data_IF_213348988890
#
_entry.id   IF_213348988890
#
_cell.length_a   1.000
_cell.length_b   1.000
_cell.length_c   1.000
_cell.angle_alpha   90.00
_cell.angle_beta   90.00
_cell.angle_gamma   90.00
#
_symmetry.space_group_name_H-M   'P 1'
#
loop_
_entity.id
_entity.type
_entity.pdbx_description
1 polymer ?
#
# COMPACT_ATOMS: atom_id res chain seq x y z
N UNK A 1 -17.45 0.95 10.86
CA UNK A 1 -16.69 -0.40 11.47
C UNK A 1 -15.32 -0.65 11.72
N UNK A 2 -15.21 -1.05 12.80
CA UNK A 2 -13.62 -1.20 13.20
C UNK A 2 -12.64 -2.78 12.59
N UNK A 3 -11.85 -2.46 12.02
CA UNK A 3 -10.77 -3.62 11.73
C UNK A 3 -10.90 -4.18 12.88
N UNK A 4 -10.73 -5.71 13.03
CA UNK A 4 -10.12 -6.59 14.44
C UNK A 4 -8.35 -6.75 14.40
N UNK A 5 -8.01 -6.39 12.66
CA UNK A 5 -6.52 -6.54 12.58
C UNK A 5 -5.76 -5.53 13.10
N UNK A 6 -6.08 -4.35 13.00
CA UNK A 6 -5.28 -2.96 12.91
C UNK A 6 -6.28 -1.76 13.69
N UNK A 7 -7.68 -2.08 13.90
CA UNK A 7 -8.21 -1.13 14.86
C UNK A 7 -8.60 0.31 14.24
N UNK A 8 -7.92 -0.14 12.43
CA UNK A 8 -8.51 1.09 11.65
C UNK A 8 -10.16 1.07 11.68
N UNK A 9 -10.83 2.41 12.10
CA UNK A 9 -12.19 2.91 11.42
C UNK A 9 -12.81 2.51 10.18
N UNK A 10 -12.98 1.97 9.61
CA UNK A 10 -13.41 1.97 8.05
C UNK A 10 -14.55 2.59 8.18
N UNK A 11 -14.64 3.71 7.50
CA UNK A 11 -15.46 5.00 7.19
C UNK A 11 -16.08 4.22 5.74
N UNK A 12 -17.01 4.08 5.57
CA UNK A 12 -18.07 3.91 4.23
C UNK A 12 -18.78 4.85 3.64
N UNK A 13 -18.81 5.32 2.52
CA UNK A 13 -19.90 6.21 1.51
C UNK A 13 -20.37 5.82 0.83
N UNK A 14 -21.43 6.58 0.02
CA UNK A 14 -22.41 6.47 -0.85
C UNK A 14 -21.90 6.37 -2.25
N UNK A 15 -21.75 5.78 -3.46
CA UNK A 15 -20.91 5.72 -4.27
C UNK A 15 -22.13 6.91 -5.54
N UNK A 16 -21.93 7.88 -5.66
CA UNK A 16 -22.58 9.37 -6.19
C UNK A 16 -23.45 8.64 -6.88
N UNK A 17 -22.98 7.79 -7.88
CA UNK A 17 -23.82 7.04 -9.15
C UNK A 17 -24.61 6.12 -9.41
N UNK A 18 -24.55 5.41 -8.21
CA UNK A 18 -25.42 3.89 -8.33
C UNK A 18 -25.70 4.03 -7.15
N UNK A 19 -25.47 4.78 -5.96
CA UNK A 19 -25.76 4.83 -4.42
C UNK A 19 -25.32 3.66 -3.59
N UNK A 20 -24.50 2.96 -4.23
CA UNK A 20 -23.67 1.23 -3.58
C UNK A 20 -22.78 1.75 -2.46
N UNK A 21 -22.73 1.01 -1.49
CA UNK A 21 -21.59 1.10 -0.23
C UNK A 21 -20.36 1.09 -0.28
N UNK A 22 -19.79 1.99 -0.76
CA UNK A 22 -17.90 1.88 -0.87
C UNK A 22 -17.33 2.35 0.28
N UNK A 23 -16.20 1.86 0.54
CA UNK A 23 -14.96 2.51 1.33
C UNK A 23 -14.51 3.58 0.83
N UNK A 24 -14.65 4.85 1.91
CA UNK A 24 -14.26 5.93 1.90
C UNK A 24 -12.92 6.25 1.22
N UNK A 25 -11.96 5.09 1.22
CA UNK A 25 -10.69 5.77 0.75
C UNK A 25 -10.15 4.69 -0.86
N UNK A 26 -11.48 3.92 -1.11
CA UNK A 26 -11.53 3.55 -2.39
C UNK A 26 -11.13 4.50 -3.48
N UNK A 27 -10.53 3.85 -4.51
CA UNK A 27 -10.42 4.96 -5.88
C UNK A 27 -11.30 4.96 -7.10
N UNK A 28 -12.39 3.43 -6.78
CA UNK A 28 -13.38 2.94 -7.43
C UNK A 28 -14.73 2.48 -6.86
N UNK A 29 -15.56 2.51 -7.71
CA UNK A 29 -17.07 2.12 -6.75
C UNK A 29 -16.63 0.26 -7.21
N UNK A 30 -17.03 -0.54 -6.03
CA UNK A 30 -16.85 -2.19 -6.67
C UNK A 30 -18.59 -2.77 -7.12
N UNK A 31 -19.60 -1.92 -7.22
CA UNK A 31 -20.52 -2.17 -7.92
C UNK A 31 -20.81 -1.53 -9.21
N UNK A 32 -20.53 -0.56 -9.51
CA UNK A 32 -20.44 0.34 -11.23
C UNK A 32 -18.98 0.44 -11.77
N UNK A 33 -17.83 0.52 -10.81
CA UNK A 33 -16.66 0.79 -11.41
C UNK A 33 -16.35 2.03 -11.98
N UNK A 34 -17.04 2.91 -11.25
CA UNK A 34 -16.69 4.52 -11.60
C UNK A 34 -15.70 4.84 -10.67
N UNK A 35 -14.88 5.54 -11.35
CA UNK A 35 -13.91 6.41 -10.01
C UNK A 35 -14.30 7.80 -9.29
N UNK A 36 -13.59 7.20 -8.31
CA UNK A 36 -14.47 7.81 -6.85
C UNK A 36 -13.00 8.74 -6.86
N UNK A 37 -13.16 10.22 -7.06
CA UNK A 37 -12.02 11.67 -6.22
C UNK A 37 -11.54 11.27 -5.27
N UNK A 38 -10.89 10.89 -4.75
CA UNK A 38 -10.06 10.98 -3.28
C UNK A 38 -8.45 12.09 -3.54
N UNK A 39 -8.65 12.97 -2.41
CA UNK A 39 -7.51 13.23 -2.81
C UNK A 39 -6.10 12.91 -2.09
N UNK A 40 -5.48 12.68 -3.21
CA UNK A 40 -4.18 11.46 -3.04
C UNK A 40 -2.99 12.21 -1.85
N UNK A 41 -2.44 11.58 -0.77
CA UNK A 41 -1.40 11.64 -0.32
C UNK A 41 -0.44 10.78 -1.40
N UNK A 42 0.77 11.81 -1.89
CA UNK A 42 2.33 11.09 -2.54
C UNK A 42 2.77 10.35 -1.46
N UNK A 43 2.48 9.13 -1.54
CA UNK A 43 3.13 8.26 -0.54
C UNK A 43 4.50 8.35 -1.67
N UNK A 44 5.22 8.74 -0.68
CA UNK A 44 6.96 8.45 -1.33
C UNK A 44 7.40 7.12 -1.62
N UNK A 45 7.73 6.65 -2.85
CA UNK A 45 8.25 5.01 -2.80
C UNK A 45 9.85 4.82 -3.02
N UNK A 46 10.43 5.89 -2.80
CA UNK A 46 11.74 5.89 -3.48
C UNK A 46 12.98 5.47 -2.61
N UNK A 47 11.94 5.45 -1.35
CA UNK A 47 12.80 4.69 -0.18
C UNK A 47 12.68 3.37 -0.39
N UNK A 48 11.64 2.42 -1.07
CA UNK A 48 11.40 0.98 -1.08
C UNK A 48 12.68 0.25 -2.15
N UNK A 49 13.92 -0.27 -1.55
CA UNK A 49 15.16 -0.80 -2.20
C UNK A 49 14.81 -2.19 -2.42
N UNK A 50 14.72 -3.44 -3.04
CA UNK A 50 15.02 -4.52 -3.45
C UNK A 50 15.84 -5.07 -2.66
N UNK A 51 16.00 -6.20 -2.32
CA UNK A 51 17.09 -7.13 -1.25
C UNK A 51 18.00 -7.33 -2.82
N UNK A 52 19.51 -7.19 -2.67
CA UNK A 52 20.50 -7.43 -3.29
C UNK A 52 20.46 -8.55 -3.80
N UNK A 53 19.87 -9.83 -2.79
CA UNK A 53 20.27 -11.55 -3.19
C UNK A 53 19.36 -11.99 -4.36
N UNK A 54 18.64 -11.77 -5.30
CA UNK A 54 18.30 -11.53 -6.72
C UNK A 54 16.82 -12.61 -6.23
N UNK A 55 17.13 -14.05 -5.80
CA UNK A 55 16.38 -14.44 -5.26
C UNK A 55 15.19 -14.26 -3.96
N UNK A 56 15.57 -13.24 -3.12
CA UNK A 56 14.98 -13.04 -2.37
C UNK A 56 13.57 -11.88 -2.73
N UNK A 57 12.80 -12.29 -2.00
CA UNK A 57 11.22 -11.01 -2.61
C UNK A 57 11.08 -10.34 -1.43
N UNK A 58 11.90 -10.14 -0.95
CA UNK A 58 12.10 -8.83 0.30
C UNK A 58 12.70 -7.35 -0.22
N UNK A 59 12.77 -6.70 0.78
CA UNK A 59 13.06 -4.92 0.29
C UNK A 59 13.91 -4.77 1.84
N UNK A 60 14.83 -3.72 1.36
CA UNK A 60 15.32 -3.29 2.78
C UNK A 60 15.01 -2.27 3.63
N UNK A 61 14.83 -2.51 4.92
CA UNK A 61 14.31 -1.55 5.73
C UNK A 61 15.71 -0.47 6.00
N UNK A 62 15.11 0.27 6.67
CA UNK A 62 15.84 1.96 7.15
C UNK A 62 17.16 1.65 7.54
N UNK A 63 17.11 0.21 8.46
CA UNK A 63 19.02 -0.18 8.96
C UNK A 63 19.81 -0.62 7.75
N UNK A 64 19.43 -0.82 6.73
CA UNK A 64 19.95 -1.51 5.47
C UNK A 64 20.01 -2.92 5.00
N UNK A 65 18.80 -3.69 6.19
CA UNK A 65 18.57 -5.02 6.16
C UNK A 65 17.30 -5.58 5.45
N UNK A 66 17.66 -6.46 4.52
CA UNK A 66 16.41 -7.33 4.03
C UNK A 66 15.45 -7.72 5.37
N UNK A 67 13.97 -7.28 5.14
CA UNK A 67 13.08 -7.71 5.78
C UNK A 67 12.44 -9.24 6.10
N UNK A 68 12.98 -9.74 4.78
CA UNK A 68 12.63 -11.31 4.77
C UNK A 68 14.26 -12.17 5.19
N UNK A 69 14.75 -11.91 4.31
CA UNK A 69 16.52 -12.91 4.84
C UNK A 69 17.26 -12.43 5.85
N UNK A 70 17.14 -11.23 6.24
CA UNK A 70 17.64 -10.45 7.33
C UNK A 70 19.32 -10.03 6.49
N UNK A 71 19.53 -10.58 5.42
CA UNK A 71 20.87 -9.94 4.76
C UNK A 71 21.25 -8.65 4.73
N UNK A 72 21.99 -8.06 5.13
CA UNK A 72 22.59 -7.09 4.55
C UNK A 72 22.27 -6.02 2.77
N UNK A 73 22.41 -5.01 2.60
CA UNK A 73 22.17 -4.50 1.05
C UNK A 73 23.67 -4.31 0.81
N UNK A 74 23.94 -5.22 -0.19
CA UNK A 74 25.26 -5.53 -0.98
C UNK A 74 25.03 -4.43 -1.82
N UNK A 75 24.88 -2.73 -2.04
CA UNK A 75 24.81 -2.10 -3.72
C UNK A 75 26.43 -2.67 -4.00
N UNK A 76 26.45 -3.38 -5.77
CA UNK A 76 27.50 -3.38 -6.35
C UNK A 76 27.88 -1.74 -6.74
N UNK A 77 29.07 -1.31 -6.57
CA UNK A 77 29.64 -0.09 -7.15
C UNK A 77 29.09 -0.06 -8.36
N UNK A 78 28.38 0.78 -9.26
CA UNK A 78 28.47 0.75 -10.77
C UNK A 78 29.72 1.24 -11.38
#
# INVERSE_FOLDING_TARGET
>A
MECPHCGYLLAFSSCAECGGEIPAKSRYCCWCGKTITVEQEETDLSERKLCSDGSCVGTINGKGFCNICGKPYLSEPV
#
